data_IF_948933038225
#
_entry.id   IF_948933038225
#
_cell.length_a   1.000
_cell.length_b   1.000
_cell.length_c   1.000
_cell.angle_alpha   90.00
_cell.angle_beta   90.00
_cell.angle_gamma   90.00
#
_symmetry.space_group_name_H-M   'P 1'
#
loop_
_entity.id
_entity.type
_entity.pdbx_description
1 polymer ?
#
# COMPACT_ATOMS: atom_id res chain seq x y z
N UNK A 1 -3.64 -34.49 62.75
CA UNK A 1 -2.61 -33.66 61.99
C UNK A 1 -3.32 -33.44 60.64
N UNK A 2 -3.76 -34.85 60.15
CA UNK A 2 -4.35 -34.86 58.36
C UNK A 2 -5.49 -33.48 58.50
N UNK A 3 -6.61 -33.44 59.38
CA UNK A 3 -7.78 -32.39 59.50
C UNK A 3 -7.45 -31.05 59.29
N UNK A 4 -6.08 -30.54 59.99
CA UNK A 4 -5.57 -29.08 60.18
C UNK A 4 -4.85 -29.05 58.68
N UNK A 5 -4.06 -29.80 57.84
CA UNK A 5 -3.63 -29.82 56.57
C UNK A 5 -4.86 -29.57 55.92
N UNK A 6 -5.78 -30.17 55.89
CA UNK A 6 -6.52 -29.87 54.72
C UNK A 6 -7.37 -28.52 54.99
N UNK A 7 -7.64 -28.29 56.11
CA UNK A 7 -8.31 -26.79 56.23
C UNK A 7 -7.12 -25.89 55.63
N UNK A 8 -6.07 -25.69 55.94
CA UNK A 8 -4.92 -24.90 54.84
C UNK A 8 -4.62 -25.15 53.92
N UNK A 9 -5.00 -26.27 53.28
CA UNK A 9 -5.15 -26.61 51.77
C UNK A 9 -6.16 -26.07 50.83
N UNK A 10 -7.39 -26.28 51.82
CA UNK A 10 -9.07 -25.53 51.05
C UNK A 10 -8.40 -23.95 51.14
N UNK A 11 -8.16 -23.45 52.45
CA UNK A 11 -8.48 -22.12 52.81
C UNK A 11 -7.28 -21.14 51.73
N UNK A 12 -5.71 -21.81 51.62
CA UNK A 12 -5.37 -21.58 49.99
C UNK A 12 -5.99 -21.54 48.74
N UNK A 13 -6.36 -22.70 48.39
CA UNK A 13 -7.34 -23.00 47.09
C UNK A 13 -8.51 -22.01 46.87
N UNK A 14 -9.17 -21.79 48.07
CA UNK A 14 -10.38 -20.49 48.52
C UNK A 14 -9.71 -19.36 47.93
N UNK A 15 -8.40 -18.75 48.18
CA UNK A 15 -7.60 -17.57 48.35
C UNK A 15 -7.26 -17.08 47.16
N UNK A 16 -6.43 -18.61 46.13
CA UNK A 16 -6.31 -18.69 44.33
C UNK A 16 -7.56 -18.78 43.60
N UNK A 17 -8.47 -18.90 43.95
CA UNK A 17 -9.92 -18.68 43.09
C UNK A 17 -10.50 -17.69 43.41
N UNK A 18 -10.07 -16.64 44.60
CA UNK A 18 -10.69 -15.01 44.24
C UNK A 18 -9.77 -14.40 43.73
N UNK A 19 -8.12 -14.86 43.57
CA UNK A 19 -7.64 -13.73 42.98
C UNK A 19 -7.56 -14.58 41.67
N UNK A 20 -7.80 -15.72 41.00
CA UNK A 20 -8.20 -16.18 39.65
C UNK A 20 -9.43 -15.50 38.98
N UNK A 21 -10.60 -15.04 40.01
CA UNK A 21 -12.05 -14.46 39.70
C UNK A 21 -11.62 -12.91 39.26
N UNK A 22 -10.95 -12.23 39.87
CA UNK A 22 -10.47 -10.50 39.77
C UNK A 22 -9.59 -10.63 38.82
N UNK A 23 -8.89 -11.52 38.42
CA UNK A 23 -8.24 -11.36 36.93
C UNK A 23 -9.05 -11.31 35.69
N UNK A 24 -9.59 -10.16 35.14
CA UNK A 24 -10.35 -9.97 33.99
C UNK A 24 -10.20 -10.91 33.15
N UNK A 25 -10.73 -11.42 32.31
CA UNK A 25 -10.92 -12.60 31.25
C UNK A 25 -9.79 -11.90 30.09
N UNK A 26 -8.69 -12.58 30.12
CA UNK A 26 -7.77 -12.02 29.06
C UNK A 26 -8.86 -12.04 27.48
N UNK A 27 -9.42 -12.23 27.49
CA UNK A 27 -10.56 -12.17 26.31
C UNK A 27 -10.66 -10.86 26.01
N UNK A 28 -10.76 -9.83 27.05
CA UNK A 28 -10.69 -8.31 26.40
C UNK A 28 -9.81 -7.66 25.77
N UNK A 29 -8.37 -8.28 25.60
CA UNK A 29 -7.03 -7.74 24.81
C UNK A 29 -6.87 -8.54 23.91
N UNK A 30 -7.73 -9.81 23.89
CA UNK A 30 -7.52 -10.70 22.37
C UNK A 30 -9.06 -10.41 21.09
N UNK A 31 -10.21 -9.23 21.82
CA UNK A 31 -10.95 -8.55 20.69
C UNK A 31 -10.38 -6.69 20.92
N UNK A 32 -9.27 -6.28 21.47
CA UNK A 32 -8.91 -5.17 21.32
C UNK A 32 -7.92 -4.76 19.96
N UNK A 33 -7.64 -5.74 18.96
CA UNK A 33 -7.25 -5.39 18.03
C UNK A 33 -9.06 -5.57 17.10
N UNK A 34 -9.00 -4.25 17.33
CA UNK A 34 -9.99 -3.49 16.20
C UNK A 34 -10.28 -4.36 14.96
N UNK A 35 -10.91 -5.60 14.70
CA UNK A 35 -11.42 -6.23 13.32
C UNK A 35 -11.78 -5.39 12.10
N UNK A 36 -11.27 -4.71 11.92
CA UNK A 36 -11.40 -4.16 10.77
C UNK A 36 -12.28 -4.34 9.78
N UNK A 37 -13.48 -4.50 10.07
CA UNK A 37 -14.44 -5.07 9.21
C UNK A 37 -14.66 -4.57 7.11
N UNK A 38 -14.95 -5.12 6.79
CA UNK A 38 -14.44 -4.62 5.45
C UNK A 38 -16.75 -4.17 5.06
N UNK A 39 -16.44 -2.71 4.69
CA UNK A 39 -18.27 -1.81 4.79
C UNK A 39 -18.65 -2.01 3.20
N UNK A 40 -18.13 -2.27 2.38
CA UNK A 40 -18.07 -2.30 0.92
C UNK A 40 -17.03 -3.80 0.33
N UNK A 41 -17.59 -4.34 -0.75
CA UNK A 41 -16.75 -5.12 -2.01
C UNK A 41 -18.08 -4.95 -3.25
N UNK A 42 -16.56 -5.09 -4.11
CA UNK A 42 -16.67 -4.50 -5.49
C UNK A 42 -16.24 -5.45 -6.65
N UNK A 43 -16.72 -5.95 -7.34
CA UNK A 43 -16.27 -6.73 -8.05
C UNK A 43 -16.45 -5.99 -9.94
N UNK A 44 -15.71 -6.35 -10.94
CA UNK A 44 -15.28 -5.18 -12.05
C UNK A 44 -15.49 -4.33 -12.13
N UNK A 45 -14.50 -3.15 -11.30
CA UNK A 45 -14.52 -2.25 -11.04
C UNK A 45 -14.02 -1.72 -12.78
N UNK A 46 -14.68 -0.13 -13.11
CA UNK A 46 -14.16 1.21 -13.77
C UNK A 46 -14.87 2.07 -13.42
N UNK A 47 -14.07 3.37 -13.13
CA UNK A 47 -13.93 4.43 -13.25
C UNK A 47 -13.59 5.27 -13.29
N UNK A 48 -14.19 6.39 -13.68
CA UNK A 48 -14.18 7.31 -14.32
C UNK A 48 -13.86 8.93 -13.89
N UNK A 49 -12.86 9.59 -13.88
CA UNK A 49 -12.64 10.75 -13.66
C UNK A 49 -13.24 11.80 -15.04
N UNK A 50 -13.96 12.62 -14.66
CA UNK A 50 -14.42 13.83 -15.98
C UNK A 50 -14.87 15.12 -15.37
N UNK A 51 -14.40 15.88 -16.64
CA UNK A 51 -15.23 17.13 -16.73
C UNK A 51 -15.91 17.62 -17.73
N UNK A 52 -16.28 18.52 -17.44
CA UNK A 52 -17.40 19.03 -18.94
C UNK A 52 -17.40 18.47 -20.00
N UNK A 53 -16.40 17.89 -20.47
CA UNK A 53 -15.95 17.98 -22.20
C UNK A 53 -15.22 16.70 -22.10
N UNK A 54 -14.46 16.39 -21.45
CA UNK A 54 -13.68 14.85 -21.63
C UNK A 54 -13.48 14.00 -20.24
N UNK A 55 -12.99 12.94 -20.33
CA UNK A 55 -12.41 11.84 -19.48
C UNK A 55 -11.06 12.57 -19.01
N UNK A 56 -10.52 12.83 -17.84
CA UNK A 56 -9.60 13.32 -17.64
C UNK A 56 -8.71 12.04 -17.10
N UNK A 57 -9.22 11.00 -15.95
CA UNK A 57 -8.57 9.84 -15.94
C UNK A 57 -9.50 8.24 -15.75
N UNK A 58 -9.27 7.59 -15.54
CA UNK A 58 -10.01 6.27 -15.52
C UNK A 58 -8.90 5.45 -14.43
N UNK A 59 -9.54 4.69 -13.87
CA UNK A 59 -8.73 3.59 -13.31
C UNK A 59 -10.03 2.50 -13.27
N UNK A 60 -9.33 0.95 -13.34
CA UNK A 60 -10.02 -0.19 -13.61
C UNK A 60 -9.50 -0.91 -12.58
N UNK A 61 -10.25 -2.13 -11.77
CA UNK A 61 -9.34 -2.93 -10.92
C UNK A 61 -10.66 -4.34 -11.02
N UNK A 62 -10.16 -5.41 -10.79
CA UNK A 62 -10.79 -6.69 -10.77
C UNK A 62 -11.65 -6.53 -9.63
N UNK A 63 -10.86 -6.42 -8.30
CA UNK A 63 -11.85 -6.16 -7.03
C UNK A 63 -11.72 -4.73 -6.32
N UNK A 64 -12.72 -4.60 -5.48
CA UNK A 64 -12.15 -3.45 -4.39
C UNK A 64 -13.02 -4.04 -3.50
N UNK A 65 -12.66 -3.59 -1.93
CA UNK A 65 -12.59 -3.93 -0.39
C UNK A 65 -12.46 -2.41 0.28
N UNK A 66 -13.38 -2.09 0.55
CA UNK A 66 -13.37 -1.00 1.13
C UNK A 66 -13.13 -1.15 2.79
N UNK A 67 -12.60 -0.63 3.27
CA UNK A 67 -12.77 -0.51 5.09
C UNK A 67 -13.28 0.57 5.50
N UNK A 68 -12.99 1.03 7.05
CA UNK A 68 -13.44 2.19 7.49
C UNK A 68 -12.22 3.02 7.25
N UNK A 69 -10.87 2.13 7.22
CA UNK A 69 -9.42 3.48 7.48
C UNK A 69 -8.80 3.21 5.70
N UNK A 70 -9.31 2.41 4.81
CA UNK A 70 -8.79 2.58 3.45
C UNK A 70 -9.56 1.86 2.70
N UNK A 71 -9.12 1.73 1.44
CA UNK A 71 -9.30 1.08 0.13
C UNK A 71 -8.32 0.08 -0.37
N UNK A 72 -8.85 -0.89 -0.97
CA UNK A 72 -7.66 -1.80 -1.39
C UNK A 72 -8.58 -1.92 -2.85
N UNK A 73 -7.17 -2.27 -3.86
CA UNK A 73 -8.22 -2.63 -5.21
C UNK A 73 -7.26 -3.76 -5.74
N UNK A 74 -7.20 -4.69 -6.46
CA UNK A 74 -6.87 -5.79 -7.14
C UNK A 74 -6.91 -6.02 -8.16
N UNK A 75 -5.62 -5.68 -9.17
CA UNK A 75 -5.28 -5.95 -10.40
C UNK A 75 -5.61 -4.49 -10.83
N UNK A 76 -4.94 -3.87 -10.51
CA UNK A 76 -4.84 -2.28 -10.82
C UNK A 76 -4.48 -1.94 -11.88
N UNK A 77 -5.52 -0.91 -12.47
CA UNK A 77 -4.84 -0.69 -13.95
C UNK A 77 -5.58 1.47 -13.37
N UNK A 78 -4.76 2.09 -13.70
CA UNK A 78 -4.94 3.51 -13.96
C UNK A 78 -4.31 4.16 -14.92
N UNK A 79 -5.29 4.94 -15.51
CA UNK A 79 -5.42 5.50 -16.90
C UNK A 79 -4.96 6.91 -16.40
N UNK A 80 -4.17 8.13 -16.74
CA UNK A 80 -4.38 9.50 -16.93
C UNK A 80 -4.57 9.79 -18.73
N UNK A 81 -5.71 10.25 -18.69
CA UNK A 81 -5.58 10.83 -20.50
C UNK A 81 -5.69 12.54 -20.74
N UNK A 82 -4.75 12.79 -19.84
CA UNK A 82 -4.53 14.50 -20.10
C UNK A 82 -3.97 14.70 -21.59
N UNK A 83 -4.32 16.06 -22.39
CA UNK A 83 -3.29 16.38 -23.99
C UNK A 83 -2.67 15.81 -24.31
N UNK A 84 -1.79 16.15 -23.62
CA UNK A 84 -0.13 16.51 -23.91
C UNK A 84 0.77 14.55 -23.05
N UNK A 85 -0.09 14.33 -22.29
CA UNK A 85 1.21 12.99 -22.12
C UNK A 85 -0.04 11.56 -21.69
N UNK A 86 -0.10 10.48 -21.98
CA UNK A 86 -0.86 9.23 -21.56
C UNK A 86 -0.33 9.20 -20.54
N UNK A 87 -0.40 8.14 -19.41
CA UNK A 87 -0.11 7.78 -18.35
C UNK A 87 -0.35 6.57 -18.21
N UNK A 88 0.09 5.19 -18.20
CA UNK A 88 -0.45 4.13 -17.26
C UNK A 88 0.51 4.10 -16.19
N UNK A 89 -0.74 3.20 -14.92
CA UNK A 89 0.20 2.25 -13.66
C UNK A 89 -0.75 1.48 -13.40
N UNK A 90 0.16 -0.02 -13.42
CA UNK A 90 -0.43 -1.08 -13.24
C UNK A 90 0.18 -1.44 -12.15
N UNK A 91 -0.52 -2.20 -10.85
CA UNK A 91 -0.08 -3.26 -9.80
C UNK A 91 -1.54 -3.95 -9.91
N UNK A 92 -0.56 -5.80 -8.94
CA UNK A 92 -1.58 -6.70 -8.42
C UNK A 92 -2.51 -6.01 -7.29
N UNK A 93 -2.32 -5.25 -6.46
CA UNK A 93 -2.36 -4.89 -5.28
C UNK A 93 -2.41 -2.91 -5.22
N UNK A 94 -3.77 -2.17 -5.15
CA UNK A 94 -3.68 -0.63 -5.20
C UNK A 94 -4.14 -0.75 -3.66
N UNK A 95 -3.38 0.51 -2.32
CA UNK A 95 -4.09 0.66 -0.99
C UNK A 95 -4.40 1.94 -1.06
N UNK A 96 -5.28 2.26 -0.68
CA UNK A 96 -6.07 4.05 -0.87
C UNK A 96 -5.96 4.02 0.72
N UNK A 97 -4.82 4.94 1.11
CA UNK A 97 -5.58 5.45 2.82
C UNK A 97 -5.10 6.71 3.23
N UNK A 98 -6.35 7.41 2.83
CA UNK A 98 -6.02 8.85 3.46
C UNK A 98 -5.18 9.82 2.01
N UNK A 99 -4.55 10.55 2.03
CA UNK A 99 -3.32 11.14 1.10
C UNK A 99 -2.77 9.81 0.37
N UNK A 100 -2.52 8.72 1.05
CA UNK A 100 -1.40 8.13 0.40
C UNK A 100 -1.97 6.74 -0.25
N UNK A 101 -1.43 6.41 -1.79
CA UNK A 101 -1.85 5.11 -2.52
C UNK A 101 -0.69 4.51 -2.63
N UNK A 102 -0.50 3.06 -2.12
CA UNK A 102 0.62 2.45 -2.07
C UNK A 102 0.13 1.52 -3.42
N UNK A 103 0.97 0.95 -4.41
CA UNK A 103 0.57 0.40 -5.66
C UNK A 103 2.23 -1.20 -5.03
N UNK A 104 1.36 -2.14 -5.12
CA UNK A 104 2.52 -3.62 -4.37
C UNK A 104 2.16 -4.29 -5.66
N UNK A 105 3.52 -4.75 -5.50
CA UNK A 105 3.78 -6.20 -6.63
C UNK A 105 3.39 -5.69 -7.92
N UNK A 106 4.96 -5.70 -8.74
CA UNK A 106 4.84 -5.70 -9.75
C UNK A 106 4.26 -4.06 -10.64
N UNK A 107 4.41 -3.55 -9.71
CA UNK A 107 3.90 -1.85 -9.91
C UNK A 107 4.82 -1.00 -11.16
N UNK A 108 4.03 -1.26 -12.72
CA UNK A 108 4.39 -0.60 -13.67
C UNK A 108 4.07 0.99 -13.97
N UNK A 109 4.92 1.88 -14.01
CA UNK A 109 4.33 2.93 -14.96
C UNK A 109 4.68 2.99 -16.21
N UNK A 110 4.04 3.76 -16.96
CA UNK A 110 4.50 4.10 -18.06
C UNK A 110 3.95 5.45 -18.90
N UNK A 111 4.76 6.29 -20.04
CA UNK A 111 4.13 7.43 -20.49
C UNK A 111 4.16 7.36 -21.97
N UNK A 112 3.35 8.12 -22.77
CA UNK A 112 3.96 8.60 -23.84
C UNK A 112 4.97 8.71 -24.68
N UNK A 113 5.43 9.28 -23.72
CA UNK A 113 7.46 9.36 -24.01
C UNK A 113 8.32 8.05 -23.95
N UNK A 114 7.66 6.60 -23.62
CA UNK A 114 8.57 5.23 -23.21
C UNK A 114 9.16 5.66 -21.87
N UNK A 115 8.65 6.02 -21.31
CA UNK A 115 9.42 6.24 -19.91
C UNK A 115 8.75 4.97 -19.49
N UNK A 116 9.39 4.02 -19.24
CA UNK A 116 8.86 2.92 -18.48
C UNK A 116 9.91 3.05 -16.36
N UNK A 117 8.75 2.50 -15.85
CA UNK A 117 9.16 2.53 -14.40
C UNK A 117 8.92 1.42 -13.77
N UNK A 118 9.46 0.17 -13.53
CA UNK A 118 9.37 -0.96 -12.38
C UNK A 118 9.84 -0.92 -11.00
N UNK A 119 8.87 -0.98 -10.31
CA UNK A 119 9.16 -1.48 -9.24
C UNK A 119 8.58 -2.50 -7.98
N UNK A 120 8.81 -3.02 -7.11
CA UNK A 120 7.72 -3.75 -6.63
C UNK A 120 6.85 -3.31 -5.75
N UNK A 121 7.44 -1.88 -5.36
CA UNK A 121 6.15 -1.09 -4.62
C UNK A 121 6.17 0.55 -5.50
N UNK A 122 5.10 1.32 -5.10
CA UNK A 122 5.55 2.75 -5.68
C UNK A 122 4.28 3.19 -5.07
N UNK A 123 4.87 4.59 -3.85
CA UNK A 123 4.11 5.17 -2.88
C UNK A 123 4.04 6.58 -3.09
N UNK A 124 2.83 6.86 -4.05
CA UNK A 124 2.35 8.12 -3.91
C UNK A 124 1.55 8.73 -2.85
N UNK A 125 2.40 10.22 -2.29
CA UNK A 125 1.58 10.80 -1.59
C UNK A 125 1.05 12.15 -2.08
N UNK A 126 -0.38 12.26 -1.93
CA UNK A 126 -1.25 13.28 -2.84
C UNK A 126 -0.89 14.77 -1.94
N UNK A 127 -0.91 15.07 -0.94
CA UNK A 127 -0.15 15.88 0.06
C UNK A 127 0.49 16.57 0.06
N UNK A 128 1.56 15.43 0.20
CA UNK A 128 3.13 16.02 -0.17
C UNK A 128 3.08 15.90 -1.38
N UNK A 129 2.69 16.07 -2.31
CA UNK A 129 3.24 15.61 -4.03
C UNK A 129 4.80 14.92 -4.28
N UNK A 130 4.65 13.61 -3.45
CA UNK A 130 5.80 12.77 -3.83
C UNK A 130 5.66 11.13 -4.18
N UNK A 131 6.57 10.84 -4.99
CA UNK A 131 6.35 9.63 -5.34
C UNK A 131 7.85 8.84 -4.64
N UNK A 132 7.67 7.83 -4.00
CA UNK A 132 8.54 7.46 -3.48
C UNK A 132 8.48 5.47 -4.08
N UNK A 133 9.66 4.85 -3.72
CA UNK A 133 10.10 3.08 -3.53
C UNK A 133 11.30 3.41 -3.22
N UNK A 134 11.01 2.51 -1.66
CA UNK A 134 12.08 2.33 -1.03
C UNK A 134 12.06 0.55 -1.17
N UNK A 135 12.07 0.36 -2.65
CA UNK A 135 12.30 -1.00 -3.15
C UNK A 135 13.32 -0.87 -4.14
N UNK A 136 14.45 -2.09 -5.29
CA UNK A 136 14.89 -1.96 -5.59
C UNK A 136 14.28 -1.97 -7.32
N UNK A 137 14.10 -0.82 -7.94
CA UNK A 137 14.13 -0.11 -9.64
C UNK A 137 14.49 -0.40 -10.57
N UNK A 138 14.08 -0.33 -11.75
CA UNK A 138 13.85 -0.71 -13.16
C UNK A 138 13.71 0.63 -13.63
N UNK A 139 14.26 2.04 -14.49
CA UNK A 139 13.93 3.02 -14.83
C UNK A 139 14.18 2.40 -16.54
N UNK A 140 13.57 2.81 -17.63
CA UNK A 140 13.92 2.90 -18.98
C UNK A 140 13.34 3.50 -20.00
N UNK A 141 14.29 4.47 -20.62
CA UNK A 141 13.38 5.22 -21.67
C UNK A 141 13.96 4.38 -23.20
N UNK A 142 13.67 4.96 -24.23
CA UNK A 142 14.35 4.44 -25.52
C UNK A 142 15.36 2.94 -24.82
N UNK A 143 16.42 3.14 -25.25
CA UNK A 143 17.68 2.44 -25.53
C UNK A 143 18.49 2.79 -23.54
N UNK A 144 17.95 3.47 -23.08
CA UNK A 144 18.67 4.32 -21.94
C UNK A 144 18.08 3.20 -20.55
N UNK A 145 18.50 2.65 -19.95
CA UNK A 145 18.37 1.96 -18.68
C UNK A 145 18.93 2.30 -17.38
N UNK A 146 18.06 2.60 -16.15
CA UNK A 146 18.44 2.71 -14.80
C UNK A 146 18.28 1.78 -13.92
N UNK A 147 18.74 1.18 -13.36
CA UNK A 147 18.78 0.69 -11.89
C UNK A 147 19.03 1.23 -10.36
N UNK A 148 18.03 0.97 -9.64
CA UNK A 148 18.48 1.88 -8.32
C UNK A 148 18.00 0.86 -7.15
N UNK A 149 18.09 1.12 -5.93
CA UNK A 149 17.89 0.72 -4.80
C UNK A 149 16.65 1.33 -4.34
N UNK A 150 16.57 2.78 -4.53
CA UNK A 150 15.23 3.64 -4.18
C UNK A 150 15.35 4.40 -4.47
N UNK A 151 14.11 5.32 -4.69
CA UNK A 151 14.18 6.56 -5.32
C UNK A 151 12.75 7.07 -4.79
N UNK A 152 12.98 8.58 -4.46
CA UNK A 152 12.14 9.90 -4.75
C UNK A 152 11.75 10.95 -5.54
N UNK A 153 10.46 11.10 -6.00
CA UNK A 153 10.46 12.25 -6.64
C UNK A 153 9.72 13.01 -6.12
N UNK A 154 10.00 14.38 -6.16
CA UNK A 154 9.43 15.70 -5.67
C UNK A 154 8.50 16.17 -6.91
N UNK A 155 7.26 16.36 -6.95
CA UNK A 155 6.70 16.65 -8.04
C UNK A 155 6.25 18.12 -8.09
N UNK A 156 6.86 18.74 -6.84
CA UNK A 156 6.64 20.13 -6.96
C UNK A 156 7.82 20.92 -7.29
N UNK A 157 9.52 20.48 -7.17
CA UNK A 157 10.40 20.66 -7.29
C UNK A 157 10.64 19.85 -8.53
N UNK A 158 9.92 18.94 -8.97
CA UNK A 158 10.60 18.37 -10.42
C UNK A 158 11.79 17.66 -10.36
N UNK A 159 12.32 17.36 -9.34
CA UNK A 159 13.61 16.51 -8.77
C UNK A 159 13.47 15.41 -8.28
N UNK A 160 14.08 14.20 -9.38
CA UNK A 160 14.46 12.71 -8.95
C UNK A 160 15.89 12.57 -7.94
N UNK A 161 15.69 12.26 -6.25
CA UNK A 161 16.64 11.71 -5.95
C UNK A 161 17.09 9.60 -5.70
N UNK A 162 18.01 9.21 -5.89
CA UNK A 162 17.81 8.11 -6.03
C UNK A 162 19.01 7.70 -5.52
N UNK A 163 18.90 6.44 -4.99
CA UNK A 163 20.27 5.56 -4.32
C UNK A 163 20.80 4.20 -5.04
N UNK A 164 21.69 3.91 -5.21
CA UNK A 164 22.21 2.46 -5.90
C UNK A 164 22.72 2.58 -6.69
N UNK A 165 22.27 4.05 -7.98
CA UNK A 165 21.96 3.97 -9.03
C UNK A 165 23.09 3.17 -9.70
N UNK A 166 22.89 2.56 -11.29
CA UNK A 166 23.84 1.88 -12.15
C UNK A 166 22.73 2.34 -13.36
N UNK A 167 23.65 2.81 -14.27
CA UNK A 167 22.83 3.04 -15.59
C UNK A 167 23.63 2.96 -17.05
N UNK A 168 23.23 2.55 -18.01
CA UNK A 168 23.37 2.17 -19.29
C UNK A 168 23.21 3.61 -20.15
N UNK A 169 23.92 3.38 -21.36
CA UNK A 169 23.40 4.66 -22.37
C UNK A 169 23.78 4.28 -23.24
N UNK A 170 23.14 3.87 -24.64
CA UNK A 170 23.66 3.85 -25.95
C UNK A 170 24.15 5.46 -26.92
N UNK A 171 25.35 5.81 -26.69
CA UNK A 171 25.74 6.89 -27.43
C UNK A 171 25.79 5.87 -29.28
N UNK A 172 25.14 6.59 -29.82
CA UNK A 172 25.07 6.27 -31.63
C UNK A 172 26.99 7.49 -31.95
N UNK A 173 27.69 6.86 -32.82
CA UNK A 173 28.34 7.61 -32.72
C UNK A 173 28.03 7.92 -34.18
N UNK A 174 26.98 9.10 -34.45
CA UNK A 174 27.14 9.93 -36.10
C UNK A 174 28.64 9.87 -36.51
#
# INVERSE_FOLDING_TARGET
MVIRIFYVAIAIFSIAMVILSVQAPYLSEFFKNELEIASIEMEGIIDYEVNNEIILSSFEAQKGIRYSTRDEFFNFIGKNIDKDTNNTLTANKAIYKGDIITFIDNAIYLNSDNLQYKSDEIVYNSKEKTIKSDKPFVAMQDDKKVIGSSVIYDLNKKQTFAKGVNAWFSTKQD
#
